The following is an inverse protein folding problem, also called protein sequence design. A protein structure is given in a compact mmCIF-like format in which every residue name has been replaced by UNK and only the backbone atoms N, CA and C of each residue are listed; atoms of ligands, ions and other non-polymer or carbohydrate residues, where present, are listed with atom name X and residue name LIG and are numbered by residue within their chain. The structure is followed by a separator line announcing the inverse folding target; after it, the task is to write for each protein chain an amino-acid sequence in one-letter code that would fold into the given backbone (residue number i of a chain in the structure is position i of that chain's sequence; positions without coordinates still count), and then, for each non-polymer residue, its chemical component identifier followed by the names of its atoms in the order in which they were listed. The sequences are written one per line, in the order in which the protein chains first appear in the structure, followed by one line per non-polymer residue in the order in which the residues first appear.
data_IF_569102660192
#
_entry.id   IF_569102660192
#
_cell.length_a   1.000
_cell.length_b   1.000
_cell.length_c   1.000
_cell.angle_alpha   90.00
_cell.angle_beta   90.00
_cell.angle_gamma   90.00
#
_symmetry.space_group_name_H-M   'P 1'
#
loop_
_entity.id
_entity.type
_entity.pdbx_description
1 polymer ?
#
# COMPACT_ATOMS: atom_id res chain seq x y z
N UNK A 1 0.19 6.80 9.05
CA UNK A 1 -0.35 7.87 9.71
C UNK A 1 0.19 8.95 10.01
N UNK A 2 1.06 9.42 11.07
CA UNK A 2 1.50 10.72 11.33
C UNK A 2 2.63 11.05 10.08
N UNK A 3 3.21 10.10 9.44
CA UNK A 3 4.16 10.38 8.14
C UNK A 3 3.33 10.97 6.97
N UNK A 4 2.24 10.57 6.71
CA UNK A 4 0.86 10.22 6.13
C UNK A 4 0.69 11.93 5.46
N UNK A 5 0.47 12.23 6.69
CA UNK A 5 0.13 13.75 7.43
C UNK A 5 1.05 14.98 7.31
N UNK A 6 2.02 14.29 8.03
CA UNK A 6 3.04 15.46 8.18
C UNK A 6 4.52 15.41 7.26
N UNK A 7 4.58 14.27 6.19
CA UNK A 7 5.53 14.54 5.48
C UNK A 7 5.85 15.33 4.38
N UNK A 8 7.11 16.40 4.62
CA UNK A 8 7.30 17.06 4.37
C UNK A 8 7.77 16.98 2.56
N UNK A 9 8.02 15.88 2.17
CA UNK A 9 7.61 15.50 0.04
C UNK A 9 6.61 14.98 0.02
N UNK A 10 5.98 15.28 -0.95
CA UNK A 10 4.99 14.04 -1.43
C UNK A 10 5.65 12.56 -2.11
N UNK A 11 6.73 12.54 -2.18
CA UNK A 11 7.37 11.28 -2.20
C UNK A 11 7.03 10.23 -0.81
N UNK A 12 7.53 11.15 0.30
CA UNK A 12 7.74 10.54 1.63
C UNK A 12 6.06 10.06 2.04
N UNK A 13 4.92 10.82 1.48
CA UNK A 13 3.46 10.84 1.87
C UNK A 13 3.02 9.27 0.92
N UNK A 14 3.72 9.05 -0.44
CA UNK A 14 2.97 8.10 -1.33
C UNK A 14 3.96 7.17 -0.84
N UNK A 15 5.21 7.36 -0.11
CA UNK A 15 5.52 5.77 0.66
C UNK A 15 4.98 5.52 1.81
N UNK A 16 4.58 6.70 2.58
CA UNK A 16 3.96 6.51 3.76
C UNK A 16 2.51 5.92 3.48
N UNK A 17 1.75 6.08 2.31
CA UNK A 17 1.10 5.16 1.95
C UNK A 17 0.95 3.80 1.13
N UNK A 18 2.19 3.92 0.90
CA UNK A 18 2.30 2.41 0.51
C UNK A 18 2.60 1.36 1.27
N UNK A 19 3.30 1.48 2.63
CA UNK A 19 3.61 1.19 3.99
C UNK A 19 2.58 0.60 4.63
N UNK A 20 1.54 1.79 4.54
CA UNK A 20 -0.09 1.64 4.99
C UNK A 20 -0.73 0.48 4.27
N UNK A 21 -0.81 0.51 3.28
CA UNK A 21 -1.79 -0.94 2.46
C UNK A 21 -0.84 -2.08 2.90
N UNK A 22 0.74 -2.26 2.73
CA UNK A 22 0.76 -3.13 2.88
C UNK A 22 1.14 -3.67 4.63
N UNK A 23 1.16 -2.96 5.44
CA UNK A 23 0.05 -3.45 6.84
C UNK A 23 -0.94 -3.80 6.76
N UNK A 24 -1.95 -3.04 5.98
CA UNK A 24 -3.43 -3.21 5.71
C UNK A 24 -3.06 -5.20 5.51
N UNK A 25 -2.82 -5.03 4.51
CA UNK A 25 -2.64 -6.79 3.71
C UNK A 25 -2.45 -7.60 4.68
N UNK A 26 -1.28 -7.51 5.51
CA UNK A 26 -0.91 -8.14 6.82
C UNK A 26 -1.71 -8.53 7.49
N UNK A 27 -2.47 -7.51 7.98
CA UNK A 27 -3.58 -7.30 9.16
C UNK A 27 -4.97 -8.60 8.71
N UNK A 28 -4.91 -8.57 7.26
CA UNK A 28 -6.46 -9.10 6.37
C UNK A 28 -5.56 -10.14 6.64
N UNK A 29 -4.51 -11.09 6.62
CA UNK A 29 -3.69 -12.08 6.02
C UNK A 29 -3.80 -12.69 7.24
N UNK A 30 -3.27 -12.41 8.63
CA UNK A 30 -3.38 -12.19 9.97
C UNK A 30 -4.62 -12.87 10.20
N UNK A 31 -5.94 -12.67 10.22
CA UNK A 31 -7.06 -12.57 9.97
C UNK A 31 -7.57 -13.90 10.00
N UNK A 32 -7.52 -14.04 8.19
CA UNK A 32 -7.51 -14.96 7.53
C UNK A 32 -6.68 -16.18 8.06
N UNK A 33 -5.71 -16.01 8.60
CA UNK A 33 -5.21 -17.41 9.31
C UNK A 33 -5.16 -17.35 10.72
N UNK A 34 -6.34 -16.65 11.82
CA UNK A 34 -6.40 -16.41 13.00
C UNK A 34 -7.82 -17.39 12.52
N UNK A 35 -8.72 -17.02 11.89
CA UNK A 35 -10.04 -17.57 11.58
C UNK A 35 -10.38 -19.22 11.23
N UNK A 36 -9.02 -19.59 10.34
CA UNK A 36 -8.68 -20.63 9.69
C UNK A 36 -9.80 -20.86 8.31
N UNK A 37 -10.57 -19.87 7.69
CA UNK A 37 -11.44 -19.69 7.00
C UNK A 37 -10.84 -18.78 5.82
N UNK A 38 -10.92 -19.83 4.18
CA UNK A 38 -10.20 -18.90 3.28
C UNK A 38 -11.08 -17.47 2.76
N UNK A 39 -12.47 -17.51 3.04
CA UNK A 39 -13.16 -16.58 2.63
C UNK A 39 -12.54 -14.85 2.69
N UNK A 40 -11.63 -14.79 3.15
CA UNK A 40 -11.18 -13.21 3.37
C UNK A 40 -9.72 -13.45 2.31
N UNK A 41 -9.48 -14.46 1.53
CA UNK A 41 -8.30 -14.66 0.71
C UNK A 41 -8.63 -13.98 -0.50
N UNK A 42 -9.18 -13.75 -1.38
CA UNK A 42 -10.13 -13.04 -2.38
C UNK A 42 -9.62 -11.94 -1.63
N UNK A 43 -10.38 -11.19 -0.50
CA UNK A 43 -10.14 -9.80 -0.56
C UNK A 43 -8.60 -9.49 -0.18
N UNK A 44 -7.51 -10.19 0.36
CA UNK A 44 -6.24 -9.92 0.19
C UNK A 44 -5.59 -9.61 -0.95
N UNK A 45 -5.88 -10.70 -1.69
CA UNK A 45 -5.46 -10.44 -3.38
C UNK A 45 -5.70 -9.58 -3.73
N UNK A 46 -6.84 -9.19 -4.13
CA UNK A 46 -7.34 -7.56 -4.44
C UNK A 46 -6.42 -6.74 -4.14
N UNK A 47 -6.68 -6.35 -2.53
CA UNK A 47 -6.04 -5.41 -1.73
C UNK A 47 -4.75 -5.27 -1.99
N UNK A 48 -4.09 -6.48 -2.41
CA UNK A 48 -2.19 -6.58 -2.69
C UNK A 48 -1.72 -6.74 -4.09
N UNK A 49 -3.11 -6.58 -5.13
CA UNK A 49 -3.02 -5.99 -6.50
C UNK A 49 -3.11 -4.81 -6.33
N UNK A 50 -4.34 -4.29 -6.23
CA UNK A 50 -3.86 -2.38 -5.82
C UNK A 50 -3.12 -1.53 -5.14
N UNK A 51 -2.71 -2.45 -4.16
CA UNK A 51 -1.58 -2.08 -3.68
C UNK A 51 -0.24 -1.88 -4.71
N UNK A 52 0.16 -2.56 -4.86
CA UNK A 52 1.28 -3.14 -5.82
C UNK A 52 1.24 -1.86 -7.06
N UNK A 53 0.09 -2.09 -7.85
CA UNK A 53 -0.26 -1.08 -8.69
C UNK A 53 -0.01 0.77 -8.36
N UNK A 54 -0.81 0.49 -7.52
CA UNK A 54 -0.42 1.93 -6.74
C UNK A 54 0.45 2.22 -6.47
N UNK A 55 1.72 1.60 -6.04
CA UNK A 55 3.22 1.82 -5.80
C UNK A 55 3.68 2.06 -7.00
N UNK A 56 3.27 1.45 -8.32
CA UNK A 56 4.02 0.73 -9.42
C UNK A 56 3.81 2.53 -10.29
N UNK A 57 2.39 2.72 -10.19
CA UNK A 57 1.96 4.15 -10.57
C UNK A 57 2.47 5.55 -10.06
N UNK A 58 2.37 5.43 -8.36
CA UNK A 58 3.23 6.39 -7.93
C UNK A 58 5.16 6.53 -8.32
N UNK A 59 5.18 5.75 -8.58
CA UNK A 59 6.91 5.29 -9.16
C UNK A 59 7.21 5.90 -10.06
N UNK A 60 6.24 5.49 -11.32
CA UNK A 60 6.56 6.18 -12.84
C UNK A 60 6.01 7.63 -12.53
N UNK A 61 5.42 7.89 -11.68
CA UNK A 61 4.77 9.12 -12.21
C UNK A 61 5.74 10.33 -11.73
N UNK A 62 6.38 9.84 -10.31
CA UNK A 62 7.48 10.48 -9.63
C UNK A 62 8.68 11.00 -10.04
N UNK A 63 9.10 9.67 -10.75
CA UNK A 63 10.31 9.86 -11.96
C UNK A 63 10.04 10.97 -13.23
N UNK A 64 9.16 10.97 -13.38
CA UNK A 64 9.04 11.92 -14.58
C UNK A 64 8.47 13.48 -14.34
N UNK A 65 8.79 14.00 -13.03
CA UNK A 65 8.71 15.53 -12.54
C UNK A 65 10.22 15.66 -12.57
N UNK A 66 11.44 14.49 -12.01
CA UNK A 66 12.79 14.99 -11.86
C UNK A 66 13.62 15.27 -13.32
N UNK A 67 12.96 15.58 -14.59
CA UNK A 67 13.51 15.93 -15.45
C UNK A 67 12.74 17.54 -16.18
N UNK A 68 12.32 18.36 -15.33
CA UNK A 68 12.32 19.27 -15.70
C UNK A 68 12.41 20.62 -14.09
#
# INVERSE_FOLDING_TARGET
MIRLITGPSRLDRALALDVLIAVTVVGIGLEAAYHRYTATLPILLVVSIVGFVGSVSVARFAVRRNSE
#
